data_IF_842404134833
#
_entry.id   IF_842404134833
#
_cell.length_a   1.000
_cell.length_b   1.000
_cell.length_c   1.000
_cell.angle_alpha   90.00
_cell.angle_beta   90.00
_cell.angle_gamma   90.00
#
_symmetry.space_group_name_H-M   'P 1'
#
loop_
_entity.id
_entity.type
_entity.pdbx_description
1 polymer ?
#
# COMPACT_ATOMS: atom_id res chain seq x y z
N UNK A 1 -21.46 0.94 15.65
CA UNK A 1 -21.21 1.86 14.85
C UNK A 1 -19.82 1.75 13.91
N UNK A 2 -19.72 2.09 12.83
CA UNK A 2 -18.66 1.33 11.56
C UNK A 2 -17.42 2.67 11.48
N UNK A 3 -16.52 1.44 11.20
CA UNK A 3 -15.39 2.56 10.96
C UNK A 3 -15.60 3.53 9.41
N UNK A 4 -16.56 3.31 8.64
CA UNK A 4 -16.90 4.67 7.82
C UNK A 4 -17.52 5.40 8.58
N UNK A 5 -18.45 4.89 9.00
CA UNK A 5 -19.14 6.21 10.04
C UNK A 5 -18.64 7.65 10.75
N UNK A 6 -17.68 6.87 11.58
CA UNK A 6 -16.60 7.38 12.18
C UNK A 6 -15.74 8.10 11.40
N UNK A 7 -15.34 7.91 10.44
CA UNK A 7 -14.04 8.41 9.61
C UNK A 7 -15.00 9.72 8.54
N UNK A 8 -16.48 9.40 8.75
CA UNK A 8 -17.33 10.73 8.01
C UNK A 8 -17.51 11.59 9.38
N UNK A 9 -17.66 11.23 10.21
CA UNK A 9 -17.51 12.23 11.45
C UNK A 9 -16.26 12.64 11.84
N UNK A 10 -14.99 11.90 11.50
CA UNK A 10 -14.15 12.47 11.59
C UNK A 10 -13.35 13.72 10.56
N UNK A 11 -13.98 13.55 9.47
CA UNK A 11 -13.65 14.83 8.05
C UNK A 11 -14.89 15.72 8.79
N UNK A 12 -15.81 15.79 9.22
CA UNK A 12 -17.08 16.62 9.08
C UNK A 12 -16.77 17.39 10.59
N UNK A 13 -15.70 17.10 11.06
CA UNK A 13 -15.24 17.93 12.27
C UNK A 13 -14.74 19.20 11.77
N UNK A 14 -14.99 20.18 12.29
CA UNK A 14 -14.32 21.24 12.20
C UNK A 14 -13.00 21.79 12.76
N UNK A 15 -11.95 22.43 12.43
CA UNK A 15 -10.35 22.72 12.78
C UNK A 15 -10.65 22.72 14.28
N UNK A 16 -9.61 22.59 14.84
CA UNK A 16 -9.58 22.38 15.97
C UNK A 16 -9.79 23.68 16.97
N UNK A 17 -9.44 25.13 16.44
CA UNK A 17 -9.60 26.26 17.15
C UNK A 17 -10.96 26.37 16.83
N UNK A 18 -11.96 25.98 16.08
CA UNK A 18 -13.53 26.21 16.50
C UNK A 18 -13.86 25.44 17.40
N UNK A 19 -13.50 24.39 17.52
CA UNK A 19 -13.76 22.84 18.19
C UNK A 19 -13.56 23.44 19.82
N UNK A 20 -12.52 24.09 20.30
CA UNK A 20 -12.17 25.02 21.87
C UNK A 20 -13.68 26.12 21.58
N UNK A 21 -13.55 27.13 20.76
CA UNK A 21 -14.74 28.08 20.81
C UNK A 21 -16.34 27.55 21.15
N UNK A 22 -16.43 26.10 20.60
CA UNK A 22 -17.51 25.76 21.02
C UNK A 22 -17.61 24.54 22.15
N UNK A 23 -16.74 24.34 22.72
CA UNK A 23 -16.28 23.55 23.93
C UNK A 23 -16.49 25.00 25.18
N UNK A 24 -16.03 25.78 24.87
CA UNK A 24 -16.09 27.09 25.95
C UNK A 24 -17.59 27.89 25.96
N UNK A 25 -18.49 27.00 25.13
CA UNK A 25 -20.02 28.25 24.97
C UNK A 25 -20.99 28.02 26.23
N UNK A 26 -21.80 28.42 26.83
CA UNK A 26 -22.75 28.62 27.78
C UNK A 26 -23.77 27.63 27.37
N UNK A 27 -24.20 26.55 28.25
CA UNK A 27 -25.27 25.94 28.19
C UNK A 27 -26.66 26.38 27.86
N UNK A 28 -26.65 27.57 28.21
CA UNK A 28 -27.93 28.42 28.01
C UNK A 28 -28.20 28.73 26.57
N UNK A 29 -26.86 28.87 26.21
CA UNK A 29 -27.21 29.82 24.49
C UNK A 29 -26.97 28.46 23.93
N UNK A 30 -26.49 27.06 24.17
CA UNK A 30 -26.77 25.54 23.23
C UNK A 30 -28.30 25.54 23.29
N UNK A 31 -28.60 25.11 24.44
CA UNK A 31 -30.36 25.26 23.78
C UNK A 31 -31.05 26.07 22.97
N UNK A 32 -30.67 27.42 22.66
CA UNK A 32 -30.98 28.38 21.64
C UNK A 32 -30.61 27.95 20.42
N UNK A 33 -29.32 26.58 19.96
CA UNK A 33 -28.56 26.49 18.85
C UNK A 33 -29.33 25.49 18.23
N UNK A 34 -29.18 26.21 16.46
CA UNK A 34 -29.90 25.05 15.56
C UNK A 34 -29.62 23.34 16.01
N UNK A 35 -30.05 22.33 15.33
CA UNK A 35 -29.39 21.06 15.63
C UNK A 35 -28.48 20.49 15.27
N UNK A 36 -27.62 21.42 14.33
CA UNK A 36 -26.74 20.53 13.71
C UNK A 36 -25.26 21.71 14.56
N UNK A 37 -25.54 22.92 15.30
CA UNK A 37 -24.65 23.11 16.06
C UNK A 37 -24.38 22.75 17.44
N UNK A 38 -25.95 22.99 17.73
CA UNK A 38 -25.65 22.05 18.99
C UNK A 38 -25.10 20.05 18.96
N UNK A 39 -25.58 19.42 17.64
CA UNK A 39 -24.61 18.21 17.84
C UNK A 39 -23.70 18.18 18.00
N UNK A 40 -22.53 19.37 17.13
CA UNK A 40 -21.06 19.56 17.46
C UNK A 40 -20.48 20.35 18.46
N UNK A 41 -21.46 21.54 19.05
CA UNK A 41 -21.32 21.65 20.40
C UNK A 41 -21.16 20.78 21.38
N UNK A 42 -22.01 19.97 21.60
CA UNK A 42 -22.40 18.37 22.87
C UNK A 42 -21.06 17.62 22.00
N UNK A 43 -20.79 17.38 20.72
CA UNK A 43 -19.48 16.82 20.42
C UNK A 43 -18.18 17.25 20.77
N UNK A 44 -17.93 18.74 21.16
CA UNK A 44 -16.82 19.28 21.05
C UNK A 44 -16.71 19.50 22.90
N UNK A 45 -17.46 19.14 23.33
CA UNK A 45 -17.36 18.78 25.04
C UNK A 45 -16.07 17.51 25.31
N UNK A 46 -16.33 17.17 24.63
CA UNK A 46 -15.48 15.86 24.70
C UNK A 46 -13.94 16.52 24.46
N UNK A 47 -13.45 15.92 25.51
CA UNK A 47 -11.54 16.41 25.38
C UNK A 47 -11.22 15.06 24.34
N UNK A 48 -10.17 15.94 23.34
CA UNK A 48 -9.66 15.79 22.52
C UNK A 48 -10.30 14.56 21.53
N UNK A 49 -11.45 15.37 21.45
CA UNK A 49 -12.17 14.35 20.13
C UNK A 49 -11.80 13.68 18.87
N UNK A 50 -11.02 14.40 18.16
CA UNK A 50 -10.32 13.95 17.14
C UNK A 50 -9.22 12.97 17.43
N UNK A 51 -8.63 13.32 18.09
CA UNK A 51 -7.27 12.20 18.59
C UNK A 51 -7.87 10.59 18.87
N UNK A 52 -9.04 11.41 19.80
CA UNK A 52 -10.06 9.87 20.25
C UNK A 52 -10.79 8.98 18.94
N UNK A 53 -11.50 9.78 17.64
CA UNK A 53 -11.54 9.19 17.11
C UNK A 53 -10.64 8.61 15.76
N UNK A 54 -9.46 9.23 15.62
CA UNK A 54 -8.37 8.35 15.06
C UNK A 54 -8.05 7.12 15.36
N UNK A 55 -7.62 7.39 16.61
CA UNK A 55 -7.28 6.27 17.73
C UNK A 55 -8.66 4.86 17.62
N UNK A 56 -9.48 5.21 17.50
CA UNK A 56 -10.83 4.54 17.45
C UNK A 56 -11.46 3.68 15.53
N UNK A 57 -10.67 4.31 15.08
CA UNK A 57 -11.16 4.31 13.60
C UNK A 57 -9.65 3.38 13.39
N UNK A 58 -8.93 3.90 13.96
CA UNK A 58 -7.28 2.57 13.81
C UNK A 58 -7.55 1.56 14.57
N UNK A 59 -7.49 1.42 15.57
CA UNK A 59 -8.09 0.18 16.34
C UNK A 59 -9.36 -0.66 15.74
N UNK A 60 -10.60 0.09 15.04
CA UNK A 60 -11.35 -0.88 14.15
C UNK A 60 -10.62 -1.38 12.57
N UNK A 61 -9.77 -0.64 11.85
CA UNK A 61 -9.16 -1.53 10.80
C UNK A 61 -7.95 -1.93 10.91
N UNK A 62 -7.27 -2.07 12.16
CA UNK A 62 -5.99 -2.80 12.60
C UNK A 62 -6.17 -3.94 12.27
N UNK A 63 -7.31 -5.02 12.27
CA UNK A 63 -7.11 -6.16 11.69
C UNK A 63 -7.20 -6.34 10.26
N UNK A 64 -8.00 -5.44 9.63
CA UNK A 64 -7.70 -5.06 7.94
C UNK A 64 -6.29 -4.75 7.07
N UNK A 65 -5.97 -3.80 8.03
CA UNK A 65 -4.22 -3.12 7.68
C UNK A 65 -3.48 -4.32 8.20
N UNK A 66 -3.47 -5.28 9.40
CA UNK A 66 -2.74 -5.90 9.38
C UNK A 66 -2.61 -7.05 8.70
N UNK A 67 -4.20 -7.79 8.07
CA UNK A 67 -3.77 -9.11 6.86
C UNK A 67 -3.19 -8.37 5.35
N UNK A 68 -4.12 -7.55 5.25
CA UNK A 68 -3.15 -6.53 4.08
C UNK A 68 -1.71 -6.65 3.88
N UNK A 69 -1.18 -6.14 4.61
CA UNK A 69 0.17 -5.94 4.91
C UNK A 69 1.23 -7.36 5.05
N UNK A 70 0.20 -8.32 5.65
CA UNK A 70 0.46 -9.94 5.59
C UNK A 70 0.44 -10.36 4.07
N UNK A 71 -0.71 -10.21 3.89
CA UNK A 71 -0.95 -10.74 2.17
C UNK A 71 0.03 -10.58 1.38
N UNK A 72 0.45 -8.81 1.45
CA UNK A 72 1.21 -8.27 0.75
C UNK A 72 2.98 -9.00 0.51
N UNK A 73 3.22 -9.22 1.92
CA UNK A 73 4.53 -9.78 2.30
C UNK A 73 4.47 -11.23 2.06
N UNK A 74 3.51 -12.27 1.95
CA UNK A 74 3.61 -13.45 1.73
C UNK A 74 3.95 -13.69 0.30
N UNK A 75 2.85 -12.88 -0.51
CA UNK A 75 2.99 -13.46 -1.50
C UNK A 75 4.34 -12.84 -2.19
N UNK A 76 5.46 -11.67 -1.54
CA UNK A 76 6.17 -11.35 -2.64
C UNK A 76 7.17 -12.52 -2.02
N UNK A 77 7.11 -12.79 -0.36
CA UNK A 77 8.40 -14.21 -0.35
C UNK A 77 8.03 -15.01 -1.14
N UNK A 78 6.49 -15.50 -1.49
CA UNK A 78 6.46 -16.66 -2.26
C UNK A 78 7.30 -16.89 -3.67
N UNK A 79 6.72 -15.45 -4.55
CA UNK A 79 7.32 -15.12 -5.39
C UNK A 79 8.75 -15.30 -5.97
N UNK A 80 9.32 -15.09 -5.12
CA UNK A 80 11.03 -14.87 -4.66
C UNK A 80 11.48 -16.60 -4.18
N UNK A 81 10.66 -17.19 -3.42
CA UNK A 81 10.95 -18.45 -3.15
C UNK A 81 11.04 -19.29 -4.58
N UNK A 82 9.40 -19.30 -5.40
CA UNK A 82 9.06 -19.91 -6.51
C UNK A 82 10.55 -19.62 -7.07
N UNK A 83 10.69 -18.35 -7.94
CA UNK A 83 11.72 -17.85 -8.68
C UNK A 83 13.02 -18.49 -8.34
N UNK A 84 13.99 -18.89 -7.29
CA UNK A 84 14.95 -19.31 -6.85
C UNK A 84 14.69 -20.87 -6.64
N UNK A 85 13.96 -21.64 -6.21
CA UNK A 85 13.43 -22.73 -6.54
C UNK A 85 13.41 -23.22 -7.67
N UNK A 86 12.68 -22.94 -8.91
CA UNK A 86 12.18 -23.18 -9.66
C UNK A 86 13.40 -23.70 -11.10
N UNK A 87 13.22 -25.11 -10.93
CA UNK A 87 14.31 -26.28 -11.97
C UNK A 87 14.41 -25.68 -12.89
N UNK A 88 12.95 -25.84 -13.35
CA UNK A 88 12.23 -24.74 -14.97
C UNK A 88 12.76 -23.76 -15.70
N UNK A 89 12.86 -22.93 -14.67
CA UNK A 89 13.25 -21.33 -14.76
C UNK A 89 14.70 -21.62 -14.83
N UNK A 90 15.78 -22.05 -14.07
CA UNK A 90 17.17 -22.33 -13.82
C UNK A 90 17.41 -23.17 -15.45
N UNK A 91 16.52 -23.74 -15.66
CA UNK A 91 16.98 -24.85 -17.15
C UNK A 91 16.77 -23.45 -18.02
N UNK A 92 15.48 -22.95 -18.20
CA UNK A 92 15.32 -21.98 -19.05
C UNK A 92 16.70 -21.04 -19.37
N UNK A 93 16.99 -19.89 -17.75
CA UNK A 93 18.04 -19.24 -18.05
C UNK A 93 19.71 -20.48 -18.40
N UNK A 94 19.63 -21.70 -18.45
CA UNK A 94 21.04 -21.96 -19.00
C UNK A 94 20.71 -22.29 -20.31
N UNK A 95 19.23 -22.38 -21.23
CA UNK A 95 19.46 -22.85 -22.15
C UNK A 95 19.33 -21.25 -22.89
N UNK A 96 19.22 -20.09 -22.55
CA UNK A 96 19.27 -18.53 -23.04
C UNK A 96 20.67 -18.08 -22.91
N UNK A 97 22.01 -18.61 -21.70
CA UNK A 97 23.07 -18.29 -21.86
C UNK A 97 23.60 -19.27 -22.80
N UNK A 98 23.02 -20.47 -22.97
CA UNK A 98 23.73 -21.57 -24.40
C UNK A 98 23.52 -20.80 -25.54
N UNK A 99 22.42 -20.21 -26.28
CA UNK A 99 22.17 -19.76 -27.29
C UNK A 99 22.66 -18.36 -27.40
N UNK A 100 22.69 -17.81 -26.30
CA UNK A 100 23.59 -16.56 -26.06
C UNK A 100 25.41 -16.70 -26.26
N UNK A 101 25.84 -17.63 -26.04
CA UNK A 101 27.02 -18.03 -26.16
C UNK A 101 27.41 -18.68 -27.41
N UNK A 102 26.08 -19.49 -28.69
CA UNK A 102 26.35 -19.94 -29.80
C UNK A 102 26.58 -18.90 -30.30
N UNK A 103 25.45 -18.10 -30.52
CA UNK A 103 25.22 -16.56 -31.01
C UNK A 103 26.74 -15.67 -31.37
N UNK A 104 26.99 -15.46 -29.98
CA UNK A 104 28.18 -14.75 -29.93
C UNK A 104 29.32 -15.22 -30.64
N UNK A 105 29.79 -16.31 -31.26
CA UNK A 105 31.15 -17.14 -31.45
C UNK A 105 31.57 -16.69 -32.95
N UNK A 106 30.30 -15.79 -33.70
CA UNK A 106 30.50 -15.89 -35.17
C UNK A 106 31.65 -13.87 -35.15
N UNK A 107 31.97 -13.37 -33.68
CA UNK A 107 32.46 -12.57 -33.34
C UNK A 107 34.07 -12.38 -33.25
N UNK A 108 35.02 -11.75 -33.61
CA UNK A 108 36.18 -12.02 -33.50
C UNK A 108 36.57 -11.59 -32.24
N UNK A 109 35.82 -10.74 -31.16
CA UNK A 109 35.79 -10.51 -29.82
C UNK A 109 35.48 -11.29 -29.03
N UNK A 110 35.10 -12.47 -29.60
CA UNK A 110 34.26 -13.19 -28.16
C UNK A 110 34.69 -14.09 -27.42
N UNK A 111 34.42 -13.77 -25.75
CA UNK A 111 34.75 -14.36 -24.87
C UNK A 111 33.41 -15.46 -24.21
N UNK A 112 33.48 -16.37 -23.72
CA UNK A 112 32.53 -17.08 -23.13
C UNK A 112 31.87 -16.44 -21.87
N UNK A 113 30.49 -16.28 -21.98
CA UNK A 113 30.16 -15.75 -20.91
C UNK A 113 29.11 -16.50 -19.94
N UNK A 114 29.36 -16.42 -18.54
CA UNK A 114 29.09 -16.92 -17.65
C UNK A 114 27.65 -16.80 -16.95
N UNK A 115 27.30 -15.58 -16.65
CA UNK A 115 25.92 -15.43 -16.51
C UNK A 115 25.22 -13.53 -17.52
N UNK A 116 24.16 -13.68 -17.11
CA UNK A 116 23.44 -12.43 -18.05
C UNK A 116 22.99 -11.51 -16.85
N UNK A 117 22.29 -10.63 -17.08
CA UNK A 117 21.99 -9.48 -16.28
C UNK A 117 19.79 -9.94 -16.44
N UNK A 118 19.28 -10.17 -15.86
CA UNK A 118 17.83 -10.44 -15.84
C UNK A 118 17.35 -9.32 -16.56
N UNK A 119 17.75 -8.36 -17.16
CA UNK A 119 17.19 -7.27 -17.86
C UNK A 119 17.06 -7.84 -19.00
N UNK A 120 17.66 -8.50 -19.74
CA UNK A 120 18.01 -9.44 -21.16
C UNK A 120 16.58 -9.74 -21.58
N UNK A 121 16.39 -10.97 -20.12
CA UNK A 121 14.87 -11.46 -20.88
C UNK A 121 13.81 -10.94 -21.78
N UNK A 122 13.85 -9.52 -20.81
CA UNK A 122 12.84 -8.55 -21.41
C UNK A 122 13.18 -8.54 -22.63
N UNK A 123 14.33 -8.53 -23.15
CA UNK A 123 14.57 -8.25 -24.70
C UNK A 123 14.83 -9.75 -25.99
N UNK A 124 14.95 -11.16 -24.86
CA UNK A 124 14.34 -11.86 -25.77
C UNK A 124 13.01 -11.90 -27.12
N UNK A 125 12.51 -11.93 -26.24
CA UNK A 125 10.64 -11.43 -26.70
C UNK A 125 11.16 -11.11 -28.38
N UNK A 126 12.05 -9.75 -28.55
CA UNK A 126 12.55 -9.37 -30.07
C UNK A 126 13.15 -10.23 -30.67
N UNK A 127 13.51 -11.71 -30.36
CA UNK A 127 14.39 -12.06 -31.02
C UNK A 127 13.00 -13.04 -32.09
N UNK A 128 12.29 -13.49 -31.42
CA UNK A 128 11.21 -14.53 -31.93
C UNK A 128 10.21 -13.92 -33.10
N UNK A 129 10.43 -12.82 -32.77
CA UNK A 129 9.10 -11.85 -33.09
C UNK A 129 9.45 -11.22 -34.78
N UNK A 130 11.11 -12.00 -35.39
CA UNK A 130 11.65 -11.67 -36.65
C UNK A 130 11.90 -12.52 -37.38
N UNK A 131 11.25 -13.57 -37.05
CA UNK A 131 11.14 -14.73 -37.44
C UNK A 131 9.75 -15.46 -38.17
#
# INVERSE_FOLDING_TARGET
LSANTLQQLRTALPPLEMIKKLSEVDQSIMKEMPEGELFLATLASIRELPLRLDLIIFKLRFQEILNDLKSGISSVMEACDEIRRSKGFKTFLELILLFGNYMGQSSKTYKDTFAFEMSVLTKVRKFVSQV
#
